data_IF_046880953098
#
_entry.id   IF_046880953098
#
_cell.length_a   1.000
_cell.length_b   1.000
_cell.length_c   1.000
_cell.angle_alpha   90.00
_cell.angle_beta   90.00
_cell.angle_gamma   90.00
#
_symmetry.space_group_name_H-M   'P 1'
#
loop_
_entity.id
_entity.type
_entity.pdbx_description
1 polymer ?
#
# COMPACT_ATOMS: atom_id res chain seq x y z
N UNK A 1 26.77 24.30 5.41
CA UNK A 1 25.80 23.37 4.05
C UNK A 1 24.46 24.36 4.45
N UNK A 2 23.75 24.96 3.57
CA UNK A 2 22.58 25.81 3.45
C UNK A 2 21.82 24.39 3.62
N UNK A 3 20.86 24.60 4.99
CA UNK A 3 19.65 23.12 5.32
C UNK A 3 18.73 23.05 3.79
N UNK A 4 18.26 21.66 4.13
CA UNK A 4 17.36 21.47 2.74
C UNK A 4 16.15 22.76 2.54
N UNK A 5 15.90 22.54 1.44
CA UNK A 5 14.78 23.78 1.03
C UNK A 5 13.70 22.79 0.29
N UNK A 6 12.84 23.27 0.76
CA UNK A 6 11.28 22.49 0.61
C UNK A 6 10.67 23.65 -0.17
N UNK A 7 10.41 23.75 -1.75
CA UNK A 7 9.83 24.27 -2.65
C UNK A 7 8.56 24.11 -2.95
N UNK A 8 7.85 24.50 -1.77
CA UNK A 8 6.44 24.87 -1.65
C UNK A 8 5.67 25.18 -3.04
N UNK A 9 6.21 26.20 -3.45
CA UNK A 9 5.72 27.09 -4.72
C UNK A 9 5.37 25.94 -5.48
N UNK A 10 6.65 25.09 -6.28
CA UNK A 10 6.74 24.77 -7.30
C UNK A 10 5.77 23.33 -6.73
N UNK A 11 5.73 22.48 -6.03
CA UNK A 11 4.92 21.43 -5.54
C UNK A 11 2.92 21.78 -5.88
N UNK A 12 2.97 23.12 -5.11
CA UNK A 12 1.44 23.81 -5.66
C UNK A 12 1.36 23.87 -7.41
N UNK A 13 2.50 24.37 -7.51
CA UNK A 13 1.95 24.81 -9.08
C UNK A 13 2.03 23.11 -10.28
N UNK A 14 2.62 22.21 -9.47
CA UNK A 14 2.92 20.76 -9.93
C UNK A 14 1.69 19.86 -9.81
N UNK A 15 0.86 20.19 -8.66
CA UNK A 15 -0.16 19.22 -8.12
C UNK A 15 -1.71 20.10 -9.04
N UNK A 16 -1.55 21.72 -8.98
CA UNK A 16 -2.84 22.55 -9.88
C UNK A 16 -2.96 22.17 -10.91
N UNK A 17 -1.26 22.26 -11.58
CA UNK A 17 -1.47 21.70 -13.53
C UNK A 17 -2.09 20.06 -13.03
N UNK A 18 -1.70 19.49 -12.67
CA UNK A 18 -2.30 17.69 -12.40
C UNK A 18 -3.85 17.60 -12.34
N UNK A 19 -4.55 18.46 -11.18
CA UNK A 19 -5.53 18.76 -11.15
C UNK A 19 -6.60 19.75 -12.38
N UNK A 20 -6.06 20.79 -12.65
CA UNK A 20 -6.99 21.87 -13.43
C UNK A 20 -6.54 22.05 -14.73
N UNK A 21 -5.76 20.53 -15.49
CA UNK A 21 -5.42 20.47 -17.01
C UNK A 21 -5.47 18.74 -16.92
N UNK A 22 -5.13 18.27 -18.37
CA UNK A 22 -4.78 17.51 -19.04
C UNK A 22 -3.28 16.85 -18.69
N UNK A 23 -3.63 15.66 -18.28
CA UNK A 23 -2.54 14.83 -17.55
C UNK A 23 -1.25 14.20 -19.13
N UNK A 24 -0.33 14.10 -18.74
CA UNK A 24 0.49 13.47 -20.04
C UNK A 24 -0.18 12.48 -20.50
N UNK A 25 0.38 12.06 -21.80
CA UNK A 25 -0.08 10.71 -22.54
C UNK A 25 0.56 9.67 -21.66
N UNK A 26 1.55 9.78 -21.08
CA UNK A 26 2.32 8.97 -20.00
C UNK A 26 1.09 7.95 -19.30
N UNK A 27 0.30 9.09 -18.44
CA UNK A 27 -0.89 8.22 -18.15
C UNK A 27 -1.95 7.81 -18.54
N UNK A 28 -2.04 7.53 -19.77
CA UNK A 28 -3.07 6.81 -20.25
C UNK A 28 -3.33 5.23 -20.36
N UNK A 29 -2.07 4.50 -19.93
CA UNK A 29 -2.39 3.12 -18.93
C UNK A 29 -2.82 3.51 -17.53
N UNK A 30 -2.85 4.39 -17.00
CA UNK A 30 -3.65 4.42 -15.59
C UNK A 30 -4.77 4.55 -15.83
N UNK A 31 -5.90 5.21 -17.00
CA UNK A 31 -7.00 5.49 -17.30
C UNK A 31 -7.63 5.11 -15.90
N UNK A 32 -7.81 3.37 -15.72
CA UNK A 32 -8.63 2.92 -14.76
C UNK A 32 -8.21 3.09 -13.30
N UNK A 33 -7.12 4.36 -13.13
CA UNK A 33 -6.40 4.49 -11.55
C UNK A 33 -6.71 6.00 -11.41
N UNK A 34 -8.32 6.67 -12.17
CA UNK A 34 -8.06 8.06 -12.10
C UNK A 34 -8.53 8.41 -10.65
N UNK A 35 -9.10 7.97 -10.07
CA UNK A 35 -9.85 7.80 -8.62
C UNK A 35 -8.28 8.00 -7.53
N UNK A 36 -7.46 7.36 -7.96
CA UNK A 36 -5.92 6.87 -7.06
C UNK A 36 -5.48 8.54 -7.31
N UNK A 37 -5.72 9.07 -8.67
CA UNK A 37 -4.72 10.15 -8.97
C UNK A 37 -5.45 11.51 -8.67
N UNK A 38 -6.89 11.08 -8.53
CA UNK A 38 -7.60 12.14 -8.00
C UNK A 38 -7.04 12.11 -6.28
N UNK A 39 -6.90 11.52 -5.73
CA UNK A 39 -6.51 11.03 -4.49
C UNK A 39 -5.49 12.16 -4.08
N UNK A 40 -4.26 11.41 -5.34
CA UNK A 40 -2.66 11.44 -4.91
C UNK A 40 -2.51 13.44 -5.13
N UNK A 41 -3.72 14.11 -5.96
CA UNK A 41 -3.33 15.50 -6.43
C UNK A 41 -4.27 16.52 -4.95
N UNK A 42 -5.15 15.62 -5.01
CA UNK A 42 -6.39 16.50 -4.23
C UNK A 42 -5.95 16.48 -2.67
N UNK A 43 -4.90 15.23 -2.13
CA UNK A 43 -4.12 14.91 -0.70
C UNK A 43 -3.25 16.10 -0.83
N UNK A 44 -2.16 15.81 -1.78
CA UNK A 44 -1.18 16.56 -2.26
C UNK A 44 -1.76 18.22 -1.74
N UNK A 45 -2.57 18.88 -2.38
CA UNK A 45 -2.73 20.56 -2.22
C UNK A 45 -3.27 20.23 -0.45
N UNK A 46 -4.09 19.55 0.22
CA UNK A 46 -4.37 19.51 1.34
C UNK A 46 -3.57 19.32 1.80
N UNK A 47 -2.42 18.38 2.17
CA UNK A 47 -1.40 18.05 2.95
C UNK A 47 -0.41 19.77 3.20
N UNK A 48 -0.48 20.12 1.80
CA UNK A 48 0.47 21.42 1.53
C UNK A 48 -0.18 22.70 2.41
N UNK A 49 -1.93 22.17 2.99
CA UNK A 49 -2.78 23.55 4.12
C UNK A 49 -2.85 24.23 2.45
N UNK A 50 -3.08 24.29 1.03
CA UNK A 50 -3.71 24.97 0.01
C UNK A 50 -4.49 24.84 -1.03
N UNK A 51 -4.94 23.72 -0.70
CA UNK A 51 -6.42 23.41 -0.97
C UNK A 51 -8.07 24.02 -1.65
N UNK A 52 -8.33 25.08 -0.26
CA UNK A 52 -9.06 25.60 -0.34
C UNK A 52 -8.86 27.09 -0.52
N UNK A 53 -7.39 27.48 -0.78
CA UNK A 53 -6.96 28.59 -1.38
C UNK A 53 -6.40 29.02 -2.56
N UNK A 54 -6.44 27.59 -3.17
CA UNK A 54 -5.99 27.45 -4.79
C UNK A 54 -7.31 27.26 -5.55
N UNK A 55 -8.68 26.63 -4.96
CA UNK A 55 -9.74 25.95 -5.47
C UNK A 55 -10.55 27.40 -5.12
N UNK A 56 -11.73 27.35 -6.27
CA UNK A 56 -12.89 27.94 -5.90
C UNK A 56 -13.96 26.86 -5.27
N UNK A 57 -14.82 27.22 -4.54
CA UNK A 57 -16.31 26.31 -3.85
C UNK A 57 -16.55 25.58 -5.12
N UNK A 58 -17.14 26.30 -6.20
CA UNK A 58 -17.44 25.46 -7.49
C UNK A 58 -16.65 24.70 -8.48
N UNK A 59 -15.47 25.18 -7.93
CA UNK A 59 -14.02 23.99 -8.99
C UNK A 59 -14.19 22.88 -8.01
N UNK A 60 -14.08 22.95 -6.48
CA UNK A 60 -14.43 21.62 -5.30
C UNK A 60 -16.27 21.10 -5.58
N UNK A 61 -17.03 21.78 -5.50
CA UNK A 61 -18.25 20.65 -5.98
C UNK A 61 -17.92 20.12 -7.21
N UNK A 62 -17.98 20.97 -8.47
CA UNK A 62 -17.45 19.77 -9.45
C UNK A 62 -16.35 18.53 -9.21
N UNK A 63 -15.73 18.35 -8.46
CA UNK A 63 -14.68 17.61 -8.12
C UNK A 63 -15.37 16.31 -7.20
N UNK A 64 -16.68 17.24 -6.52
CA UNK A 64 -17.49 16.38 -5.55
C UNK A 64 -18.68 15.72 -6.80
N UNK A 65 -18.89 15.99 -7.45
CA UNK A 65 -20.10 15.93 -8.72
C UNK A 65 -19.21 14.56 -9.34
N UNK A 66 -17.83 14.48 -9.71
CA UNK A 66 -17.37 13.84 -10.42
C UNK A 66 -17.24 12.67 -9.85
N UNK A 67 -16.85 12.78 -8.36
CA UNK A 67 -16.98 11.39 -7.58
C UNK A 67 -17.86 10.67 -7.51
N UNK A 68 -18.84 11.23 -7.12
CA UNK A 68 -20.71 11.00 -6.86
C UNK A 68 -21.12 10.15 -8.42
N UNK A 69 -20.41 10.89 -9.54
CA UNK A 69 -20.83 10.12 -10.93
C UNK A 69 -19.83 8.68 -10.71
N UNK A 70 -19.12 8.75 -10.13
CA UNK A 70 -18.27 7.17 -10.32
C UNK A 70 -19.23 6.07 -9.32
N UNK A 71 -19.94 6.57 -8.36
CA UNK A 71 -20.60 6.02 -7.84
C UNK A 71 -21.78 4.68 -8.44
N UNK A 72 -21.33 3.50 -7.95
CA UNK A 72 -22.33 2.75 -8.45
C UNK A 72 -23.70 2.52 -7.77
N UNK A 73 -25.01 1.99 -8.19
CA UNK A 73 -26.10 1.78 -7.64
C UNK A 73 -26.11 0.51 -6.73
N UNK A 74 -25.33 -0.01 -6.92
CA UNK A 74 -25.49 -1.64 -6.40
C UNK A 74 -24.30 -1.13 -4.87
N UNK A 75 -23.86 -0.61 -4.64
CA UNK A 75 -22.18 0.01 -3.60
C UNK A 75 -21.31 0.16 -4.18
N UNK A 76 -20.19 0.88 -3.97
CA UNK A 76 -18.73 0.90 -4.05
C UNK A 76 -19.13 2.40 -5.09
N UNK A 77 -17.55 2.62 -5.59
CA UNK A 77 -17.08 3.13 -6.83
C UNK A 77 -16.32 2.41 -7.82
N UNK A 78 -16.70 3.30 -8.72
CA UNK A 78 -15.99 2.83 -10.26
C UNK A 78 -14.46 3.53 -10.38
N UNK A 79 -13.28 3.03 -10.57
CA UNK A 79 -12.38 3.58 -10.81
C UNK A 79 -11.82 5.08 -11.60
N UNK A 80 -12.52 4.47 -12.71
CA UNK A 80 -13.03 5.79 -13.90
C UNK A 80 -14.44 5.46 -14.45
N UNK A 81 -14.35 6.14 -15.34
CA UNK A 81 -16.09 6.66 -15.42
C UNK A 81 -16.58 5.96 -17.25
N UNK A 82 -15.60 5.00 -17.48
CA UNK A 82 -15.80 4.89 -18.83
C UNK A 82 -16.67 3.19 -19.04
N UNK A 83 -16.10 2.59 -17.87
CA UNK A 83 -17.57 1.74 -17.70
C UNK A 83 -18.82 2.03 -17.20
N UNK A 84 -18.94 3.05 -17.41
CA UNK A 84 -20.38 3.76 -16.89
C UNK A 84 -21.55 3.58 -17.78
N UNK A 85 -22.20 2.13 -17.39
CA UNK A 85 -23.42 1.92 -18.81
C UNK A 85 -24.53 2.83 -18.79
N UNK A 86 -24.37 3.85 -17.31
CA UNK A 86 -25.99 4.67 -16.70
C UNK A 86 -27.13 3.43 -16.29
N UNK A 87 -27.71 4.01 -15.43
CA UNK A 87 -28.68 3.49 -14.74
C UNK A 87 -29.90 2.70 -15.62
N UNK A 88 -30.11 3.06 -16.56
CA UNK A 88 -30.98 2.10 -17.33
C UNK A 88 -30.30 1.17 -18.40
N UNK A 89 -29.24 0.99 -18.47
CA UNK A 89 -28.57 -0.03 -19.49
C UNK A 89 -28.13 -1.29 -18.52
N UNK A 90 -27.51 -0.57 -17.60
CA UNK A 90 -27.38 -1.57 -16.44
C UNK A 90 -28.24 -2.74 -15.94
N UNK A 91 -27.76 -3.58 -16.28
CA UNK A 91 -28.66 -4.60 -16.34
C UNK A 91 -28.09 -5.97 -15.52
N UNK A 92 -28.58 -7.17 -14.68
CA UNK A 92 -27.71 -8.48 -13.85
C UNK A 92 -26.69 -9.43 -15.16
N UNK A 93 -26.80 -8.89 -16.20
CA UNK A 93 -26.38 -9.50 -16.92
C UNK A 93 -24.52 -8.99 -17.62
N UNK A 94 -25.16 -7.72 -17.61
CA UNK A 94 -23.86 -6.38 -17.79
C UNK A 94 -23.08 -5.96 -16.81
N UNK A 95 -23.56 -5.70 -15.50
CA UNK A 95 -23.34 -5.43 -14.25
C UNK A 95 -22.11 -5.47 -13.83
N UNK A 96 -21.36 -6.90 -14.29
CA UNK A 96 -19.82 -7.06 -13.91
C UNK A 96 -18.60 -6.79 -14.90
N UNK A 97 -19.16 -5.87 -16.19
CA UNK A 97 -18.40 -4.93 -16.73
C UNK A 97 -18.23 -3.84 -16.52
N UNK A 98 -19.85 -3.32 -15.64
CA UNK A 98 -19.61 -2.06 -14.70
C UNK A 98 -19.39 -2.15 -13.56
N UNK A 99 -18.22 -2.67 -12.99
CA UNK A 99 -18.10 -2.93 -11.40
C UNK A 99 -17.50 -1.70 -10.33
N UNK A 100 -18.11 -1.85 -9.40
CA UNK A 100 -17.29 -1.26 -7.94
C UNK A 100 -16.28 -2.16 -8.00
N UNK A 101 -15.40 -1.06 -7.46
CA UNK A 101 -14.27 -1.35 -7.29
C UNK A 101 -13.14 -1.23 -5.95
N UNK A 102 -12.48 -2.23 -5.28
CA UNK A 102 -12.40 -1.48 -3.83
C UNK A 102 -11.16 -0.65 -3.32
N UNK A 103 -10.27 -0.84 -4.24
CA UNK A 103 -9.74 0.72 -4.03
C UNK A 103 -9.83 2.17 -4.71
N UNK A 104 -10.74 1.89 -5.17
CA UNK A 104 -12.03 3.15 -6.23
C UNK A 104 -12.52 3.97 -5.14
N UNK A 105 -13.06 2.27 -4.54
CA UNK A 105 -14.56 3.21 -3.37
C UNK A 105 -13.43 3.82 -2.39
N UNK A 106 -12.55 3.29 -1.76
CA UNK A 106 -11.71 3.43 -0.23
C UNK A 106 -10.84 5.21 -1.00
N UNK A 107 -10.68 5.44 -1.99
CA UNK A 107 -10.12 6.23 -2.53
C UNK A 107 -11.10 7.97 -2.79
N UNK A 108 -12.32 7.17 -3.24
CA UNK A 108 -13.42 8.11 -3.02
C UNK A 108 -14.07 8.79 -1.97
N UNK A 109 -14.09 7.98 -1.27
CA UNK A 109 -14.65 8.20 0.16
C UNK A 109 -13.46 8.99 0.61
N UNK A 110 -12.24 8.56 0.86
CA UNK A 110 -11.19 9.69 1.05
C UNK A 110 -11.29 11.18 0.66
N UNK A 111 -11.50 10.86 -0.85
CA UNK A 111 -11.31 12.12 -1.76
C UNK A 111 -12.56 12.86 -1.20
N UNK A 112 -13.42 12.58 -0.78
CA UNK A 112 -14.82 13.11 -0.73
C UNK A 112 -14.53 14.09 1.25
N UNK A 113 -13.69 13.39 1.82
CA UNK A 113 -13.66 13.99 3.13
C UNK A 113 -13.15 15.03 2.86
N UNK A 114 -11.43 14.58 2.14
CA UNK A 114 -10.56 15.70 1.67
C UNK A 114 -11.52 17.35 1.40
N UNK A 115 -12.46 16.81 0.44
CA UNK A 115 -13.10 18.28 -0.09
C UNK A 115 -14.08 18.53 0.91
N UNK A 116 -14.38 18.08 2.34
CA UNK A 116 -15.24 18.78 3.12
C UNK A 116 -16.89 17.84 3.41
N UNK A 117 -17.03 17.10 2.07
CA UNK A 117 -18.22 16.18 2.06
C UNK A 117 -18.52 15.96 3.16
N UNK A 118 -20.16 15.78 3.10
CA UNK A 118 -20.49 15.44 4.93
C UNK A 118 -20.75 13.83 4.23
N UNK A 119 -20.84 13.43 3.68
CA UNK A 119 -20.81 11.74 2.59
C UNK A 119 -22.40 11.64 2.60
N UNK A 120 -23.21 12.48 2.75
CA UNK A 120 -24.72 11.81 3.04
C UNK A 120 -24.88 11.67 1.52
N UNK A 121 -24.87 11.74 0.31
CA UNK A 121 -24.95 11.04 -0.86
C UNK A 121 -24.24 9.83 -0.57
N UNK A 122 -23.49 9.16 -0.09
CA UNK A 122 -22.80 8.00 -0.26
C UNK A 122 -24.49 7.11 -0.31
N UNK A 123 -24.13 6.18 -0.72
CA UNK A 123 -25.32 4.62 -1.19
C UNK A 123 -24.74 3.70 0.36
N UNK A 124 -24.34 4.02 1.15
CA UNK A 124 -24.28 3.79 2.56
C UNK A 124 -24.09 2.03 2.62
N UNK A 125 -25.67 1.86 2.65
CA UNK A 125 -26.07 0.91 2.64
C UNK A 125 -25.79 0.11 1.70
N UNK A 126 -25.51 0.13 0.98
CA UNK A 126 -25.44 -0.87 -0.58
C UNK A 126 -24.00 -1.02 -0.40
N UNK A 127 -23.07 0.03 -0.17
CA UNK A 127 -21.60 -0.30 0.23
C UNK A 127 -21.11 -1.23 1.25
N UNK A 128 -21.76 -1.21 2.27
CA UNK A 128 -21.61 -2.14 3.44
C UNK A 128 -22.17 -3.39 2.71
N UNK A 129 -23.37 -3.82 1.94
CA UNK A 129 -23.82 -5.17 1.66
C UNK A 129 -22.88 -5.55 0.08
N UNK A 130 -22.30 -4.68 -0.38
CA UNK A 130 -21.46 -5.28 -1.35
C UNK A 130 -20.01 -5.39 -1.09
N UNK A 131 -19.23 -4.77 0.39
CA UNK A 131 -18.09 -5.04 0.45
C UNK A 131 -17.89 -6.94 1.12
N UNK A 132 -19.16 -7.30 2.09
CA UNK A 132 -18.44 -8.65 2.16
C UNK A 132 -18.46 -9.57 1.16
N UNK A 133 -19.02 -9.50 -0.04
CA UNK A 133 -19.05 -10.10 -0.86
C UNK A 133 -17.92 -10.32 -1.63
N UNK A 134 -16.47 -9.61 -1.34
CA UNK A 134 -15.53 -9.04 -1.93
C UNK A 134 -14.24 -10.41 -0.59
N UNK A 135 -15.00 -10.63 0.51
CA UNK A 135 -14.31 -11.24 1.26
C UNK A 135 -14.15 -13.00 0.92
N UNK A 136 -12.93 -12.97 0.35
CA UNK A 136 -12.29 -14.77 0.72
C UNK A 136 -12.85 -15.64 1.98
N UNK A 137 -12.69 -17.18 1.77
CA UNK A 137 -12.88 -17.82 2.85
C UNK A 137 -11.67 -17.73 3.91
N UNK A 138 -10.51 -17.72 2.94
CA UNK A 138 -9.41 -17.32 3.65
C UNK A 138 -9.41 -16.16 4.84
N UNK A 139 -9.94 -14.96 4.18
CA UNK A 139 -9.86 -13.93 4.96
C UNK A 139 -9.70 -12.60 4.04
N UNK A 140 -9.08 -12.89 3.41
CA UNK A 140 -8.39 -11.93 2.49
C UNK A 140 -9.74 -11.20 1.39
N UNK A 141 -9.17 -10.07 0.64
CA UNK A 141 -10.31 -9.50 0.08
C UNK A 141 -9.74 -9.56 -1.63
N UNK A 142 -10.48 -9.18 -2.41
CA UNK A 142 -10.79 -9.19 -4.26
C UNK A 142 -10.71 -7.90 -4.34
N UNK A 143 -10.48 -7.42 -5.43
CA UNK A 143 -10.35 -6.10 -6.12
C UNK A 143 -11.97 -5.13 -6.86
N UNK A 144 -12.58 -6.49 -7.50
CA UNK A 144 -14.08 -6.64 -8.19
C UNK A 144 -14.59 -7.52 -7.90
N UNK A 145 -16.13 -7.42 -8.60
CA UNK A 145 -17.24 -8.53 -8.58
C UNK A 145 -17.32 -9.23 -9.97
N UNK A 146 -16.94 -10.24 -10.57
CA UNK A 146 -16.98 -10.40 -12.17
C UNK A 146 -18.39 -11.13 -12.02
N UNK A 147 -18.45 -11.61 -13.44
CA UNK A 147 -19.84 -12.64 -13.87
C UNK A 147 -19.96 -13.96 -12.88
N UNK A 148 -21.33 -13.77 -12.50
CA UNK A 148 -21.80 -14.80 -11.75
C UNK A 148 -21.44 -14.34 -9.88
N UNK A 149 -20.95 -13.01 -10.03
CA UNK A 149 -20.11 -13.12 -8.69
C UNK A 149 -19.07 -13.50 -7.96
N UNK A 150 -18.26 -13.83 -9.01
CA UNK A 150 -16.98 -14.26 -8.74
C UNK A 150 -15.98 -13.01 -8.55
N UNK A 151 -15.08 -13.27 -7.08
CA UNK A 151 -14.39 -12.91 -6.85
C UNK A 151 -12.75 -12.56 -7.42
N UNK A 152 -12.61 -11.03 -8.37
CA UNK A 152 -11.89 -11.27 -9.15
C UNK A 152 -10.49 -10.34 -8.11
N UNK A 153 -9.29 -10.13 -8.78
CA UNK A 153 -8.19 -9.79 -8.63
C UNK A 153 -7.10 -10.64 -7.86
N UNK A 154 -6.48 -10.12 -6.97
CA UNK A 154 -5.53 -10.37 -5.37
C UNK A 154 -5.76 -11.32 -4.71
N UNK A 155 -5.07 -11.94 -4.18
CA UNK A 155 -5.33 -11.82 -2.87
C UNK A 155 -4.36 -11.70 -1.53
N UNK A 156 -4.36 -10.09 -1.49
CA UNK A 156 -3.46 -8.95 -1.31
C UNK A 156 -3.70 -7.59 0.25
N UNK A 157 -2.77 -7.57 0.94
CA UNK A 157 -3.09 -6.75 1.88
C UNK A 157 -3.38 -5.52 1.32
N UNK A 158 -3.42 -5.07 0.36
CA UNK A 158 -3.94 -3.56 -0.30
C UNK A 158 -5.45 -3.43 -0.01
N UNK A 159 -6.12 -4.14 -0.69
CA UNK A 159 -7.18 -4.66 -0.73
C UNK A 159 -7.86 -4.87 0.34
N UNK A 160 -7.13 -6.03 1.38
CA UNK A 160 -7.47 -5.74 2.86
C UNK A 160 -7.43 -4.33 3.71
N UNK A 161 -6.11 -3.56 3.47
CA UNK A 161 -6.61 -1.99 3.92
C UNK A 161 -7.50 -1.25 3.37
N UNK A 162 -7.94 -1.33 1.91
CA UNK A 162 -8.58 -0.56 1.67
C UNK A 162 -10.20 -0.53 2.01
N UNK A 163 -10.59 -2.44 2.33
CA UNK A 163 -12.03 -2.69 3.05
C UNK A 163 -11.60 -2.21 4.21
N UNK A 164 -10.96 -2.62 5.20
CA UNK A 164 -11.31 -2.04 6.73
C UNK A 164 -11.70 -0.47 6.30
N UNK A 165 -10.73 0.32 5.26
CA UNK A 165 -10.81 2.11 5.11
C UNK A 165 -12.42 2.21 5.05
N UNK A 166 -12.82 1.39 4.06
CA UNK A 166 -14.40 1.71 3.90
C UNK A 166 -14.80 1.26 4.71
N UNK A 167 -14.95 0.23 4.96
CA UNK A 167 -16.29 -0.52 6.42
C UNK A 167 -15.92 0.70 7.58
N UNK A 168 -14.68 1.76 8.30
CA UNK A 168 -14.22 2.10 8.78
C UNK A 168 -14.94 3.56 8.72
N UNK A 169 -14.96 4.41 7.50
CA UNK A 169 -15.61 5.64 7.21
C UNK A 169 -17.10 5.11 7.13
N UNK A 170 -17.53 4.22 6.36
CA UNK A 170 -18.97 4.12 6.49
C UNK A 170 -19.73 3.12 7.72
N UNK A 171 -19.18 2.77 8.44
CA UNK A 171 -19.65 2.65 10.05
C UNK A 171 -19.34 2.95 10.79
N UNK A 172 -18.64 4.13 10.90
CA UNK A 172 -18.08 5.00 11.82
C UNK A 172 -17.23 3.99 13.31
N UNK A 173 -17.03 5.28 14.01
CA UNK A 173 -16.25 5.10 15.14
C UNK A 173 -17.57 3.56 16.32
N UNK A 174 -16.95 2.81 16.61
CA UNK A 174 -17.90 2.08 17.58
C UNK A 174 -18.53 1.02 16.55
N UNK A 175 -18.36 0.78 15.23
CA UNK A 175 -19.12 0.35 14.11
C UNK A 175 -20.65 0.29 13.97
N UNK A 176 -21.46 0.82 14.92
CA UNK A 176 -23.09 1.73 14.85
C UNK A 176 -23.32 2.21 14.06
N UNK A 177 -23.21 2.81 13.06
CA UNK A 177 -23.04 3.14 11.90
C UNK A 177 -24.81 3.26 11.10
N UNK A 178 -24.61 1.61 10.72
CA UNK A 178 -25.77 1.09 9.88
C UNK A 178 -25.98 0.17 10.78
N UNK A 179 -27.16 0.10 10.91
CA UNK A 179 -28.04 -1.04 11.72
C UNK A 179 -28.30 -1.89 10.52
N UNK A 180 -28.56 -3.34 10.73
CA UNK A 180 -29.38 -4.30 9.96
C UNK A 180 -28.41 -4.88 8.30
N UNK A 181 -27.20 -4.58 8.31
CA UNK A 181 -26.49 -4.58 7.35
C UNK A 181 -25.54 -5.61 7.62
N UNK A 182 -25.10 -6.71 6.64
CA UNK A 182 -24.26 -7.31 6.68
C UNK A 182 -23.16 -7.03 7.07
N UNK A 183 -21.64 -7.91 7.36
CA UNK A 183 -20.45 -6.96 7.88
C UNK A 183 -19.29 -8.31 7.64
N UNK A 184 -18.37 -7.61 7.46
CA UNK A 184 -16.89 -9.06 6.89
C UNK A 184 -16.51 -9.95 8.18
N UNK A 185 -16.45 -10.86 7.94
CA UNK A 185 -15.47 -11.55 9.23
C UNK A 185 -14.71 -11.22 9.45
N UNK A 186 -14.94 -10.11 10.53
CA UNK A 186 -13.36 -9.55 10.85
C UNK A 186 -12.29 -10.55 11.99
N UNK A 187 -12.53 -11.63 12.55
CA UNK A 187 -11.86 -12.62 12.69
C UNK A 187 -10.66 -12.94 11.64
N UNK A 188 -11.64 -13.45 10.52
CA UNK A 188 -11.16 -14.19 9.65
C UNK A 188 -10.12 -13.28 8.75
N UNK A 189 -10.12 -12.25 8.63
CA UNK A 189 -9.10 -10.95 7.65
C UNK A 189 -8.33 -10.73 9.03
N UNK A 190 -8.08 -11.03 10.09
CA UNK A 190 -6.92 -10.64 11.21
C UNK A 190 -6.23 -11.71 11.13
N UNK A 191 -6.85 -13.07 10.69
CA UNK A 191 -5.85 -14.32 10.82
C UNK A 191 -4.96 -14.11 9.46
N UNK A 192 -5.89 -13.52 8.42
CA UNK A 192 -5.21 -14.02 7.06
C UNK A 192 -4.25 -12.39 7.00
N UNK A 193 -4.47 -11.28 7.54
CA UNK A 193 -3.20 -10.40 7.90
C UNK A 193 -2.02 -11.21 8.88
N UNK A 194 -2.22 -11.38 9.65
CA UNK A 194 -0.73 -12.01 10.73
C UNK A 194 -0.34 -13.75 9.81
N UNK A 195 -1.31 -13.99 9.20
CA UNK A 195 -0.66 -15.31 8.50
C UNK A 195 0.26 -14.74 7.08
N UNK A 196 0.19 -13.11 6.67
CA UNK A 196 0.82 -12.80 6.11
C UNK A 196 2.26 -12.33 6.18
N UNK A 197 2.43 -12.15 7.68
CA UNK A 197 3.62 -11.70 8.65
C UNK A 197 4.70 -12.63 8.15
N UNK A 198 5.98 -12.53 7.43
CA UNK A 198 6.86 -13.60 7.23
C UNK A 198 7.75 -13.80 8.43
N UNK A 199 7.24 -14.84 8.98
CA UNK A 199 7.99 -15.03 10.51
C UNK A 199 8.39 -16.89 10.56
N UNK A 200 9.88 -16.37 10.58
CA UNK A 200 10.25 -17.74 11.03
C UNK A 200 9.47 -19.12 12.28
N UNK A 201 8.80 -20.34 11.27
CA UNK A 201 8.34 -21.05 13.12
C UNK A 201 9.29 -21.35 13.31
N UNK A 202 10.06 -20.55 14.20
CA UNK A 202 11.13 -21.27 15.20
C UNK A 202 10.76 -22.74 16.23
N UNK A 203 9.32 -22.99 16.68
CA UNK A 203 9.26 -24.03 17.07
C UNK A 203 8.44 -25.18 17.04
N UNK A 204 8.65 -25.72 15.65
CA UNK A 204 7.79 -26.43 14.97
C UNK A 204 9.70 -27.33 13.80
N UNK A 205 10.26 -26.58 13.27
CA UNK A 205 11.22 -26.67 12.57
C UNK A 205 12.71 -27.48 12.74
N UNK A 206 13.04 -28.82 13.91
CA UNK A 206 13.78 -29.60 14.74
C UNK A 206 14.84 -30.19 13.94
N UNK A 207 14.53 -29.58 12.19
CA UNK A 207 15.55 -30.26 11.14
C UNK A 207 15.55 -29.34 10.05
N UNK A 208 17.34 -29.11 10.30
CA UNK A 208 17.63 -28.39 8.72
C UNK A 208 17.16 -27.92 7.80
N UNK A 209 17.07 -29.68 7.39
CA UNK A 209 15.86 -30.00 5.63
C UNK A 209 15.06 -28.76 5.78
N UNK A 210 14.06 -29.17 6.65
CA UNK A 210 13.18 -28.00 6.31
C UNK A 210 12.76 -26.30 6.22
N UNK A 211 14.22 -26.28 6.61
CA UNK A 211 14.75 -24.96 6.34
C UNK A 211 14.78 -24.50 4.55
N UNK A 212 15.07 -25.54 4.00
CA UNK A 212 15.52 -25.58 3.09
C UNK A 212 14.73 -25.57 2.04
N UNK A 213 13.52 -26.35 2.49
CA UNK A 213 12.26 -27.14 1.18
C UNK A 213 11.12 -26.05 1.13
N UNK A 214 11.15 -24.64 2.35
CA UNK A 214 10.43 -23.67 2.30
C UNK A 214 11.22 -22.81 2.51
N UNK A 215 11.67 -22.12 1.25
CA UNK A 215 11.84 -20.57 0.70
C UNK A 215 10.47 -19.81 1.85
N UNK A 216 10.87 -19.26 2.80
CA UNK A 216 10.23 -18.42 3.96
C UNK A 216 11.17 -17.73 4.20
N UNK A 217 10.93 -16.34 4.06
CA UNK A 217 11.84 -15.17 4.56
C UNK A 217 11.60 -15.13 5.71
N UNK A 218 12.67 -14.12 6.57
CA UNK A 218 13.03 -14.36 7.54
C UNK A 218 12.59 -12.94 9.04
N UNK A 219 12.08 -11.83 7.80
CA UNK A 219 12.52 -10.86 8.53
C UNK A 219 12.01 -10.43 9.43
N UNK A 220 10.55 -10.27 9.35
CA UNK A 220 9.36 -10.08 10.46
C UNK A 220 8.45 -8.34 9.61
N UNK A 221 8.32 -9.01 8.38
CA UNK A 221 7.52 -7.76 7.90
C UNK A 221 6.77 -8.39 7.13
N UNK A 222 5.33 -7.91 6.30
CA UNK A 222 4.32 -8.29 5.87
C UNK A 222 4.86 -8.77 4.33
N UNK A 223 4.59 -9.85 3.67
CA UNK A 223 4.30 -10.22 2.47
C UNK A 223 2.93 -9.98 1.79
N UNK A 224 3.23 -10.16 0.49
CA UNK A 224 1.50 -9.16 -0.36
C UNK A 224 0.40 -10.41 0.24
N UNK A 225 0.89 -11.22 0.25
CA UNK A 225 0.46 -12.83 0.72
C UNK A 225 1.26 -13.55 1.89
N UNK A 226 0.63 -14.96 2.67
CA UNK A 226 0.93 -15.65 2.86
C UNK A 226 2.33 -16.76 2.27
N UNK A 227 3.70 -16.47 2.79
CA UNK A 227 4.59 -17.22 1.97
C UNK A 227 5.19 -16.17 1.38
N UNK A 228 5.01 -14.89 1.14
CA UNK A 228 5.46 -14.10 0.10
C UNK A 228 6.64 -13.33 0.45
N UNK A 229 7.28 -12.50 -0.02
CA UNK A 229 8.39 -11.37 0.46
C UNK A 229 7.66 -10.12 1.08
N UNK A 230 8.65 -10.06 1.97
CA UNK A 230 7.97 -8.84 2.77
C UNK A 230 8.49 -7.81 2.11
N UNK A 231 7.07 -6.42 2.06
CA UNK A 231 7.11 -5.32 1.24
C UNK A 231 6.86 -4.42 2.17
N UNK A 232 7.29 -3.17 1.81
CA UNK A 232 7.15 -1.94 2.79
C UNK A 232 5.65 -1.40 2.40
N UNK A 233 5.41 -1.54 1.30
CA UNK A 233 3.75 -0.97 1.30
C UNK A 233 2.60 -2.23 1.79
N UNK A 234 3.21 -3.50 1.83
CA UNK A 234 2.41 -4.51 2.24
C UNK A 234 2.14 -4.50 3.97
N UNK A 235 3.20 -4.06 4.31
CA UNK A 235 3.72 -3.69 5.83
C UNK A 235 2.70 -2.62 6.49
N UNK A 236 2.33 -1.87 5.64
CA UNK A 236 1.61 -0.60 6.01
C UNK A 236 0.72 -0.93 6.07
N UNK A 237 -0.11 -1.60 5.08
CA UNK A 237 -1.44 -2.78 4.69
C UNK A 237 -1.93 -3.62 5.46
N UNK A 238 -1.36 -3.82 6.29
CA UNK A 238 -1.35 -4.82 7.10
C UNK A 238 -1.68 -3.64 8.46
N UNK A 239 -0.66 -2.81 8.87
CA UNK A 239 -0.88 -2.05 10.08
C UNK A 239 -1.90 -1.44 10.24
N UNK A 240 -2.29 -0.46 9.28
CA UNK A 240 -3.19 0.57 8.72
C UNK A 240 -4.83 -0.63 8.43
N UNK A 241 -4.46 -1.66 8.15
CA UNK A 241 -6.04 -2.42 8.28
C UNK A 241 -6.48 -2.54 9.94
N UNK A 242 -5.22 -3.22 10.79
CA UNK A 242 -5.33 -3.52 11.99
C UNK A 242 -5.62 -2.36 13.17
N UNK A 243 -5.14 -1.36 12.23
CA UNK A 243 -5.62 0.27 12.90
C UNK A 243 -7.38 0.71 12.80
N UNK A 244 -7.78 0.23 11.65
CA UNK A 244 -8.93 0.74 11.36
C UNK A 244 -9.94 -0.13 11.78
N UNK A 245 -9.68 -1.37 12.51
CA UNK A 245 -10.53 -2.42 12.78
C UNK A 245 -10.28 -2.01 14.26
N UNK A 246 -9.05 -1.79 15.02
CA UNK A 246 -9.04 -1.39 16.69
C UNK A 246 -10.10 -0.36 17.06
N UNK A 247 -10.12 0.97 15.99
CA UNK A 247 -10.97 1.83 16.27
C UNK A 247 -12.53 1.53 16.79
N UNK A 248 -12.96 0.98 15.98
CA UNK A 248 -14.08 0.14 15.84
C UNK A 248 -14.72 -0.50 17.26
N UNK A 249 -13.84 -1.22 18.06
CA UNK A 249 -14.80 -2.02 18.90
C UNK A 249 -13.47 -2.03 20.13
N UNK A 250 -13.74 -2.12 21.76
CA UNK A 250 -13.30 -1.98 22.91
C UNK A 250 -12.65 -3.51 22.66
N UNK A 251 -12.98 -4.65 21.62
CA UNK A 251 -13.35 -6.25 22.09
C UNK A 251 -12.36 -7.16 21.31
N UNK A 252 -11.78 -6.38 20.07
CA UNK A 252 -10.75 -6.91 19.69
C UNK A 252 -9.92 -7.52 19.71
N UNK A 253 -9.71 -9.19 19.58
CA UNK A 253 -8.56 -9.80 19.60
C UNK A 253 -7.07 -9.03 19.46
N UNK A 254 -6.24 -9.03 20.01
CA UNK A 254 -4.49 -8.36 20.80
C UNK A 254 -3.79 -9.18 18.92
N UNK A 255 -4.57 -8.46 18.37
CA UNK A 255 -3.86 -8.86 17.14
C UNK A 255 -2.16 -8.69 17.68
N UNK A 256 -1.42 -9.45 17.50
CA UNK A 256 -0.01 -9.67 17.66
C UNK A 256 0.85 -8.86 17.25
N UNK A 257 0.42 -8.48 16.06
CA UNK A 257 1.27 -7.57 14.90
C UNK A 257 1.55 -6.06 15.50
N UNK A 258 0.11 -5.84 16.32
CA UNK A 258 0.21 -4.46 16.98
C UNK A 258 0.35 -4.41 18.74
N UNK A 259 0.62 -5.65 19.17
CA UNK A 259 1.04 -5.46 20.54
C UNK A 259 2.19 -5.55 21.07
N UNK A 260 2.61 -4.83 22.18
CA UNK A 260 4.14 -4.69 22.58
C UNK A 260 3.93 -5.88 23.18
N UNK A 261 5.57 -5.79 22.70
CA UNK A 261 6.14 -7.36 23.62
C UNK A 261 5.66 -8.57 22.96
N UNK A 262 5.06 -8.66 21.96
CA UNK A 262 4.57 -10.14 21.40
C UNK A 262 5.78 -10.30 20.57
N UNK A 263 6.16 -11.30 19.86
CA UNK A 263 7.47 -11.74 19.10
C UNK A 263 7.09 -11.27 17.93
N UNK A 264 5.50 -11.18 17.45
CA UNK A 264 5.49 -10.63 15.99
C UNK A 264 4.97 -8.90 15.86
N UNK A 265 5.03 -8.34 17.05
CA UNK A 265 5.29 -6.54 17.03
C UNK A 265 6.69 -6.24 17.02
N UNK A 266 7.62 -7.56 17.52
CA UNK A 266 8.74 -6.92 18.34
C UNK A 266 9.61 -7.35 16.74
N UNK A 267 9.62 -8.47 16.07
CA UNK A 267 10.02 -8.79 14.10
C UNK A 267 9.35 -7.41 14.09
N UNK A 268 8.05 -7.55 13.32
CA UNK A 268 7.81 -6.19 13.14
C UNK A 268 8.10 -4.75 12.70
N UNK A 269 8.72 -3.96 14.24
CA UNK A 269 9.35 -2.91 14.64
C UNK A 269 10.69 -3.21 14.01
N UNK A 270 11.58 -4.11 14.24
CA UNK A 270 12.63 -4.53 13.89
C UNK A 270 13.28 -4.56 12.29
N UNK A 271 12.32 -4.91 11.34
CA UNK A 271 11.87 -5.15 10.20
C UNK A 271 12.09 -3.48 9.77
N UNK A 272 10.96 -2.67 10.21
CA UNK A 272 10.53 -1.58 9.78
C UNK A 272 11.73 -0.28 10.22
N UNK A 273 12.18 -0.61 10.97
CA UNK A 273 13.91 0.09 11.60
C UNK A 273 14.79 0.07 10.97
N UNK A 274 15.37 -1.94 10.08
CA UNK A 274 16.48 -2.30 8.69
C UNK A 274 15.90 -1.73 7.53
N UNK A 275 14.68 -0.64 7.34
CA UNK A 275 14.23 -0.21 6.23
C UNK A 275 14.89 1.24 5.82
N UNK A 276 15.54 1.59 6.85
CA UNK A 276 16.19 2.59 6.53
C UNK A 276 17.70 2.62 6.15
N UNK A 277 18.21 3.29 4.48
CA UNK A 277 19.33 3.01 3.87
C UNK A 277 20.12 4.31 3.85
N UNK A 278 21.31 4.01 3.00
CA UNK A 278 21.97 5.58 2.49
C UNK A 278 22.44 5.17 0.89
N UNK A 279 21.46 3.87 0.68
CA UNK A 279 21.81 3.55 -1.02
C UNK A 279 20.41 3.89 -1.88
N UNK A 280 21.36 5.11 -2.53
CA UNK A 280 20.07 6.03 -3.22
C UNK A 280 20.21 5.07 -4.52
N UNK A 281 19.43 5.67 -5.45
CA UNK A 281 19.38 5.96 -7.17
C UNK A 281 20.38 6.96 -7.65
N UNK A 282 21.54 6.24 -8.36
CA UNK A 282 22.31 6.64 -9.06
C UNK A 282 23.75 6.09 -8.40
N UNK A 283 24.12 5.68 -7.38
CA UNK A 283 25.33 5.24 -6.95
C UNK A 283 25.86 4.32 -7.77
N UNK A 284 24.92 3.51 -8.39
CA UNK A 284 25.80 2.14 -9.29
C UNK A 284 26.05 2.01 -10.17
N UNK A 285 26.20 3.08 -10.87
CA UNK A 285 26.29 3.31 -12.49
C UNK A 285 27.33 3.52 -12.89
N UNK A 286 28.72 3.57 -12.14
CA UNK A 286 30.06 3.66 -11.82
C UNK A 286 31.16 2.97 -12.01
N UNK A 287 30.78 1.11 -11.56
CA UNK A 287 31.30 0.27 -11.42
C UNK A 287 30.79 -0.93 -12.34
N UNK A 288 30.84 -0.57 -13.51
CA UNK A 288 30.47 -2.06 -14.09
C UNK A 288 30.54 -1.88 -16.02
N UNK A 289 30.11 -0.89 -16.39
CA UNK A 289 30.25 -0.87 -17.92
C UNK A 289 31.91 -0.96 -18.63
N UNK A 290 32.62 -2.35 -18.52
CA UNK A 290 32.86 -2.42 -19.45
C UNK A 290 32.64 -2.72 -21.04
N UNK A 291 32.90 -1.30 -21.81
CA UNK A 291 32.43 -1.18 -23.19
C UNK A 291 33.23 -2.32 -23.86
N UNK A 292 32.20 -3.82 -24.16
CA UNK A 292 32.31 -4.37 -25.32
C UNK A 292 32.38 -4.01 -26.65
N UNK A 293 33.05 -3.94 -27.41
CA UNK A 293 33.23 -3.32 -28.50
C UNK A 293 32.78 -4.47 -29.56
N UNK A 294 32.23 -3.93 -30.66
CA UNK A 294 30.96 -5.04 -31.69
C UNK A 294 32.50 -5.46 -32.76
N UNK A 295 32.87 -6.33 -32.27
CA UNK A 295 33.58 -7.35 -34.18
C UNK A 295 33.07 -8.34 -34.23
N UNK A 296 32.00 -8.14 -35.35
CA UNK A 296 31.35 -9.22 -35.98
C UNK A 296 32.49 -10.23 -36.34
N UNK A 297 32.61 -11.30 -36.14
CA UNK A 297 32.65 -12.65 -37.05
C UNK A 297 32.26 -13.56 -36.27
N UNK A 298 31.13 -14.65 -37.53
CA UNK A 298 30.88 -15.62 -37.40
C UNK A 298 31.68 -16.73 -37.20
N UNK A 299 31.47 -17.40 -36.32
CA UNK A 299 32.15 -18.93 -36.22
C UNK A 299 31.49 -19.80 -35.34
N UNK A 300 30.64 -20.47 -35.20
CA UNK A 300 29.93 -21.69 -34.53
C UNK A 300 30.68 -22.59 -34.64
N UNK A 301 31.55 -23.56 -33.59
CA UNK A 301 31.19 -24.98 -33.43
C UNK A 301 31.01 -25.19 -32.25
N UNK A 302 30.22 -26.07 -31.33
CA UNK A 302 29.99 -26.63 -30.31
C UNK A 302 30.93 -26.97 -29.15
N UNK A 303 30.47 -27.46 -28.30
CA UNK A 303 30.81 -28.42 -27.01
C UNK A 303 32.48 -27.33 -25.88
N UNK A 304 31.24 -26.81 -25.10
CA UNK A 304 32.49 -26.45 -24.26
C UNK A 304 31.90 -27.06 -22.98
N UNK A 305 32.40 -28.06 -22.17
CA UNK A 305 32.59 -28.70 -20.81
C UNK A 305 31.75 -27.73 -19.54
N UNK A 306 30.92 -27.83 -19.11
CA UNK A 306 30.09 -26.92 -17.69
C UNK A 306 31.50 -27.86 -16.42
N UNK A 307 32.48 -26.86 -16.19
CA UNK A 307 33.21 -27.35 -15.11
C UNK A 307 32.36 -26.75 -14.19
N UNK A 308 31.74 -28.17 -13.35
CA UNK A 308 31.54 -28.05 -12.56
C UNK A 308 32.22 -28.01 -11.15
N UNK A 309 33.18 -25.96 -11.11
CA UNK A 309 33.75 -25.76 -10.09
C UNK A 309 33.48 -26.17 -8.92
N UNK A 310 33.62 -26.94 -8.33
CA UNK A 310 33.28 -28.27 -6.94
C UNK A 310 34.02 -26.75 -6.16
N UNK A 311 33.54 -25.79 -5.76
CA UNK A 311 34.64 -24.80 -4.76
C UNK A 311 33.54 -25.96 -3.18
N UNK A 312 34.99 -26.11 -2.86
CA UNK A 312 34.84 -26.66 -1.67
C UNK A 312 35.06 -25.36 -0.32
N UNK A 313 33.88 -24.22 -0.54
CA UNK A 313 34.57 -23.54 0.16
C UNK A 313 33.37 -23.12 0.94
N UNK A 314 33.73 -23.92 2.92
CA UNK A 314 32.61 -24.10 3.21
C UNK A 314 31.19 -22.92 3.71
N UNK A 315 30.17 -23.31 3.82
CA UNK A 315 28.92 -22.14 3.83
C UNK A 315 29.12 -20.85 4.59
N UNK A 316 29.68 -21.45 5.65
CA UNK A 316 30.46 -20.59 6.42
C UNK A 316 31.62 -19.41 5.98
N UNK A 317 32.29 -20.00 4.86
CA UNK A 317 33.71 -18.60 4.31
C UNK A 317 32.76 -17.98 3.24
N UNK A 318 31.95 -18.95 2.74
CA UNK A 318 31.22 -17.79 1.75
C UNK A 318 30.41 -16.41 2.71
N UNK A 319 29.75 -17.02 4.08
CA UNK A 319 29.24 -15.90 4.77
C UNK A 319 30.26 -15.11 5.09
N UNK A 320 31.36 -15.42 5.63
CA UNK A 320 32.23 -14.68 5.97
C UNK A 320 33.03 -13.55 4.75
N UNK A 321 32.60 -13.92 3.94
CA UNK A 321 33.36 -13.23 2.42
C UNK A 321 31.91 -12.22 2.09
N UNK A 322 30.62 -12.10 2.81
CA UNK A 322 29.78 -11.19 2.64
C UNK A 322 30.53 -9.62 3.26
N UNK A 323 30.10 -9.20 2.16
CA UNK A 323 30.42 -7.27 2.70
C UNK A 323 29.70 -7.33 4.19
N UNK A 324 30.98 -7.21 5.19
CA UNK A 324 30.19 -6.35 6.33
C UNK A 324 29.22 -5.05 5.92
N UNK A 325 28.18 -4.91 5.74
CA UNK A 325 27.14 -3.80 6.63
C UNK A 325 27.97 -2.85 7.57
N UNK A 326 29.06 -2.01 7.29
CA UNK A 326 29.21 -1.00 9.12
C UNK A 326 27.87 -0.54 8.96
N UNK A 327 28.03 -0.13 10.48
CA UNK A 327 27.10 1.09 10.81
C UNK A 327 27.27 1.99 10.20
N UNK A 328 26.26 3.06 9.76
CA UNK A 328 26.07 4.09 9.46
C UNK A 328 27.22 5.09 10.01
N UNK A 329 27.97 5.85 9.64
CA UNK A 329 28.68 6.99 10.52
C UNK A 329 28.31 8.35 10.51
N UNK A 330 28.36 8.91 11.48
CA UNK A 330 27.63 10.22 11.62
C UNK A 330 28.35 10.95 10.18
N UNK A 331 28.82 11.23 9.27
CA UNK A 331 29.33 11.45 8.22
C UNK A 331 28.58 10.82 6.86
N UNK A 332 27.93 10.14 6.88
CA UNK A 332 27.34 9.02 6.41
C UNK A 332 25.89 9.67 5.59
N UNK A 333 25.23 10.26 7.33
CA UNK A 333 24.30 10.51 7.26
C UNK A 333 23.44 11.70 6.43
N UNK A 334 24.23 12.32 5.74
CA UNK A 334 24.04 13.68 4.86
C UNK A 334 22.52 13.73 3.93
N UNK A 335 22.23 12.30 3.60
CA UNK A 335 20.99 11.56 3.09
C UNK A 335 20.74 10.29 3.08
N UNK A 336 19.98 9.85 3.50
CA UNK A 336 19.05 8.62 3.94
C UNK A 336 17.66 8.45 3.65
N UNK A 337 17.19 7.62 2.69
CA UNK A 337 16.02 7.12 2.32
C UNK A 337 15.63 5.87 2.84
N UNK A 338 14.45 5.42 2.79
CA UNK A 338 13.69 3.97 3.30
C UNK A 338 13.71 3.12 1.68
N UNK A 339 14.37 1.93 1.68
CA UNK A 339 13.80 0.86 0.74
C UNK A 339 12.84 -0.13 1.42
N UNK A 340 12.09 -0.59 0.14
CA UNK A 340 10.99 -1.34 0.14
C UNK A 340 11.08 -2.19 0.36
N UNK A 341 12.44 -3.39 0.57
CA UNK A 341 12.63 -4.64 0.88
C UNK A 341 14.20 -5.02 0.44
N UNK A 342 14.52 -5.62 1.93
CA UNK A 342 15.94 -6.18 2.15
C UNK A 342 16.64 -6.40 0.46
N UNK A 343 17.85 -5.23 0.56
CA UNK A 343 18.99 -5.36 -0.38
C UNK A 343 18.32 -4.57 -1.87
N UNK A 344 17.29 -3.62 -0.90
CA UNK A 344 17.51 -2.87 -2.97
C UNK A 344 17.62 -1.65 -2.34
N UNK A 345 17.54 -0.49 -3.33
CA UNK A 345 17.63 0.49 -3.43
C UNK A 345 16.38 1.84 -2.26
N UNK A 346 16.84 2.64 -1.98
CA UNK A 346 15.89 3.63 -1.68
C UNK A 346 14.64 3.83 -2.73
N UNK A 347 13.54 4.14 -2.51
CA UNK A 347 12.56 4.98 -3.31
C UNK A 347 11.24 6.26 -2.19
N UNK A 348 11.33 7.53 -2.76
CA UNK A 348 10.55 7.88 -1.95
C UNK A 348 9.17 8.02 -1.41
N UNK A 349 9.10 7.21 -2.30
CA UNK A 349 7.58 6.45 -1.05
C UNK A 349 7.61 5.72 -0.31
N UNK A 350 8.64 4.55 0.44
CA UNK A 350 8.61 4.21 1.67
C UNK A 350 9.07 5.14 2.67
N UNK A 351 9.56 6.52 2.60
CA UNK A 351 9.42 7.60 3.78
C UNK A 351 8.09 6.88 4.38
N UNK A 352 7.14 7.29 3.09
CA UNK A 352 5.47 7.26 4.02
C UNK A 352 5.26 6.10 4.18
N UNK A 353 5.49 5.36 3.34
CA UNK A 353 4.99 3.21 3.93
C UNK A 353 5.67 2.99 5.26
N UNK A 354 6.75 2.97 5.40
CA UNK A 354 7.43 2.57 6.73
C UNK A 354 7.39 3.58 8.04
N UNK A 355 7.21 5.19 7.84
CA UNK A 355 7.48 6.13 8.54
C UNK A 355 6.17 6.23 9.08
N UNK A 356 4.74 5.70 8.49
CA UNK A 356 3.31 5.75 8.61
C UNK A 356 3.57 4.61 9.76
N UNK A 357 3.74 3.44 9.31
CA UNK A 357 3.54 2.28 9.54
C UNK A 357 3.97 2.66 11.17
N UNK A 358 5.21 2.83 11.55
CA UNK A 358 6.33 3.30 12.56
C UNK A 358 5.46 3.64 13.42
N UNK A 359 4.49 4.82 13.43
CA UNK A 359 3.83 5.74 13.55
C UNK A 359 2.62 5.44 14.36
N UNK A 360 2.08 4.07 13.41
CA UNK A 360 1.03 3.59 14.36
C UNK A 360 0.94 2.44 15.08
N UNK A 361 2.66 2.45 15.04
CA UNK A 361 2.96 1.08 16.13
C UNK A 361 3.12 1.55 17.56
N UNK A 362 4.22 3.01 17.55
CA UNK A 362 4.47 4.14 18.42
C UNK A 362 3.73 5.56 18.28
N UNK A 363 2.54 5.32 18.80
CA UNK A 363 1.69 6.78 18.67
C UNK A 363 2.10 7.74 19.30
N UNK A 364 3.18 8.29 18.86
CA UNK A 364 3.69 9.56 19.66
C UNK A 364 3.00 10.59 19.85
N UNK A 365 2.60 11.45 20.98
CA UNK A 365 1.91 12.31 21.09
C UNK A 365 2.18 13.57 20.24
N UNK A 366 2.30 13.72 18.78
CA UNK A 366 2.99 14.75 18.02
C UNK A 366 2.30 15.79 18.77
N UNK A 367 2.20 17.27 19.53
CA UNK A 367 1.66 18.34 19.46
C UNK A 367 2.28 19.44 18.53
N UNK A 368 2.31 18.77 17.08
CA UNK A 368 2.83 19.77 16.55
C UNK A 368 2.09 19.76 14.71
N UNK A 369 1.55 20.72 14.79
CA UNK A 369 -0.05 20.71 14.01
C UNK A 369 0.09 20.47 12.19
N UNK A 370 1.48 20.83 11.99
CA UNK A 370 1.78 20.29 10.67
C UNK A 370 2.15 18.57 10.01
N UNK A 371 2.79 18.61 11.39
CA UNK A 371 2.67 16.83 11.78
C UNK A 371 1.70 15.98 11.22
N UNK A 372 0.44 16.72 12.13
CA UNK A 372 -0.50 15.68 12.11
C UNK A 372 -1.52 16.17 10.68
N UNK A 373 -0.85 16.88 9.55
CA UNK A 373 -1.75 17.04 8.36
C UNK A 373 -1.22 16.19 7.53
N UNK A 374 -0.06 15.46 7.64
CA UNK A 374 0.36 14.82 6.80
C UNK A 374 -0.47 13.13 6.97
N UNK A 375 -0.74 13.10 8.73
CA UNK A 375 -1.15 12.33 9.05
C UNK A 375 -2.46 11.86 8.64
N UNK A 376 -3.34 13.31 8.43
CA UNK A 376 -4.81 13.54 7.93
C UNK A 376 -5.13 11.89 7.12
N UNK A 377 -4.18 12.44 5.57
CA UNK A 377 -4.35 11.80 4.29
C UNK A 377 -4.64 10.08 4.42
N UNK A 378 -4.41 9.15 5.14
CA UNK A 378 -4.85 7.83 5.40
C UNK A 378 -5.68 7.61 6.72
N UNK A 379 -4.65 7.76 7.78
CA UNK A 379 -5.63 7.78 9.38
C UNK A 379 -6.63 8.45 9.70
N UNK A 380 -5.91 10.09 9.88
CA UNK A 380 -6.25 11.44 10.51
C UNK A 380 -7.84 11.68 9.62
N UNK A 381 -8.06 11.29 8.55
CA UNK A 381 -9.11 11.55 7.69
C UNK A 381 -10.83 11.80 8.38
N UNK A 382 -10.17 10.52 9.36
CA UNK A 382 -11.48 10.63 10.25
C UNK A 382 -11.66 10.57 11.59
#
# INVERSE_FOLDING_TARGET
>A
MAGPIFNTERHVKYYLRCLKTFLPSAYVSNDSNRMLLAYLTLGGLDVLGVLQSKTTPEERQGYIDWLYHCQVPSGGFRGFSGTDFGDEKRTSDNKAWDPANVPATFFALVNLLILGDDLARVKRRECLEWLPKLQREDGSFGEVLGPNGTIEGGSDLRYCCCASGIRYILRGQAGKGVEDVPDIKVSKLISFIEACQVNCPYTKCLDWTDRFLFGQSYDGGMGESPFRESHSGHTYCAVGSLHFLRQETDKIPSAQLLSPGSKKFEGLVGWLASRQTDKLLGEEDEEGEEEVADNDNEEDPTTAEVEVRTRDESVDDLIRGLSNMAPLSGATISCAGFNGRCNKLADTCYSFWNGAALMVCFPVTIKNSHAHQVYRCWIGIV
#
